data_IF_221837550894
#
_entry.id   IF_221837550894
#
_cell.length_a   1.000
_cell.length_b   1.000
_cell.length_c   1.000
_cell.angle_alpha   90.00
_cell.angle_beta   90.00
_cell.angle_gamma   90.00
#
_symmetry.space_group_name_H-M   'P 1'
#
loop_
_entity.id
_entity.type
_entity.pdbx_description
1 polymer ?
#
# COMPACT_ATOMS: atom_id res chain seq x y z
N UNK A 1 -40.96 -30.09 -18.01
CA UNK A 1 -41.27 -28.92 -17.36
C UNK A 1 -39.69 -28.42 -17.27
N UNK A 2 -39.18 -27.47 -18.48
CA UNK A 2 -37.85 -26.90 -18.89
C UNK A 2 -38.21 -25.78 -18.28
N UNK A 3 -37.12 -25.34 -16.98
CA UNK A 3 -36.98 -24.05 -16.22
C UNK A 3 -35.80 -23.12 -17.01
N UNK A 4 -36.50 -22.34 -17.39
CA UNK A 4 -35.63 -21.15 -18.25
C UNK A 4 -35.07 -20.69 -17.01
N UNK A 5 -33.49 -20.67 -17.05
CA UNK A 5 -32.62 -19.88 -16.64
C UNK A 5 -32.89 -18.67 -17.22
N UNK A 6 -32.87 -17.55 -16.26
CA UNK A 6 -33.24 -16.11 -16.48
C UNK A 6 -31.58 -15.92 -16.51
N UNK A 7 -31.39 -15.75 -18.26
CA UNK A 7 -30.16 -15.35 -18.12
C UNK A 7 -29.67 -13.97 -17.49
N UNK A 8 -29.70 -13.22 -16.83
CA UNK A 8 -29.48 -11.96 -16.41
C UNK A 8 -28.37 -11.38 -17.09
N UNK A 9 -28.56 -10.13 -17.79
CA UNK A 9 -27.73 -9.86 -18.74
C UNK A 9 -26.20 -9.19 -17.61
N UNK A 10 -25.06 -9.84 -17.99
CA UNK A 10 -23.65 -9.60 -16.86
C UNK A 10 -23.46 -8.25 -17.50
N UNK A 11 -24.32 -7.53 -16.68
CA UNK A 11 -24.24 -5.69 -16.53
C UNK A 11 -22.71 -5.60 -16.03
N UNK A 12 -21.76 -5.24 -16.55
CA UNK A 12 -20.80 -5.21 -15.73
C UNK A 12 -20.39 -3.84 -14.70
N UNK A 13 -19.56 -3.80 -13.61
CA UNK A 13 -19.89 -2.50 -13.18
C UNK A 13 -20.22 -1.41 -12.92
N UNK A 14 -21.09 -0.81 -12.16
CA UNK A 14 -21.35 0.59 -12.72
C UNK A 14 -20.05 1.47 -12.80
N UNK A 15 -20.15 2.05 -14.27
CA UNK A 15 -18.92 3.31 -14.39
C UNK A 15 -18.74 4.24 -13.16
N UNK A 16 -19.77 4.51 -12.55
CA UNK A 16 -19.85 5.46 -11.16
C UNK A 16 -18.88 4.81 -9.85
N UNK A 17 -19.42 3.47 -9.56
CA UNK A 17 -18.88 2.80 -8.56
C UNK A 17 -16.70 2.52 -9.14
N UNK A 18 -16.76 2.30 -10.09
CA UNK A 18 -15.50 2.30 -10.88
C UNK A 18 -14.38 3.64 -10.77
N UNK A 19 -15.49 4.75 -11.18
CA UNK A 19 -14.70 6.26 -10.95
C UNK A 19 -14.16 6.54 -9.93
N UNK A 20 -15.01 5.88 -8.56
CA UNK A 20 -15.33 6.59 -7.58
C UNK A 20 -13.67 5.36 -6.72
N UNK A 21 -13.67 4.61 -7.15
CA UNK A 21 -12.67 3.53 -6.81
C UNK A 21 -11.04 4.17 -7.17
N UNK A 22 -10.85 4.90 -7.82
CA UNK A 22 -10.01 5.51 -8.74
C UNK A 22 -9.37 6.49 -7.84
N UNK A 23 -10.82 7.45 -7.24
CA UNK A 23 -10.55 8.82 -6.91
C UNK A 23 -10.30 8.20 -4.82
N UNK A 24 -10.65 7.00 -5.02
CA UNK A 24 -10.53 5.98 -3.24
C UNK A 24 -9.12 5.90 -3.82
N UNK A 25 -8.71 5.61 -4.27
CA UNK A 25 -6.88 4.62 -4.47
C UNK A 25 -5.94 6.14 -4.05
N UNK A 26 -6.83 7.24 -5.28
CA UNK A 26 -5.38 8.30 -5.43
C UNK A 26 -5.89 8.99 -3.85
N UNK A 27 -6.82 9.40 -3.09
CA UNK A 27 -6.92 10.02 -1.74
C UNK A 27 -6.53 9.45 -0.58
N UNK A 28 -6.73 7.77 -0.87
CA UNK A 28 -6.05 6.93 0.55
C UNK A 28 -4.54 6.85 0.13
N UNK A 29 -3.76 6.83 -0.95
CA UNK A 29 -2.31 7.16 -1.14
C UNK A 29 -2.15 8.50 -0.56
N UNK A 30 -2.55 9.53 -1.06
CA UNK A 30 -2.40 10.91 -0.30
C UNK A 30 -2.26 10.39 1.27
N UNK A 31 -3.52 10.11 1.97
CA UNK A 31 -3.48 10.29 3.44
C UNK A 31 -2.41 9.22 4.05
N UNK A 32 -2.46 8.16 3.42
CA UNK A 32 -1.38 7.36 3.84
C UNK A 32 0.33 7.72 3.83
N UNK A 33 0.69 8.18 2.76
CA UNK A 33 1.90 8.43 2.43
C UNK A 33 2.60 10.05 2.73
N UNK A 34 1.37 10.81 2.40
CA UNK A 34 2.04 11.79 2.01
C UNK A 34 2.53 13.01 3.78
N UNK A 35 2.28 12.06 5.06
CA UNK A 35 2.81 12.40 5.86
C UNK A 35 4.05 12.02 6.83
N UNK A 36 4.45 11.21 6.29
CA UNK A 36 4.94 9.85 7.08
C UNK A 36 6.24 10.62 7.00
N UNK A 37 7.18 11.26 5.65
CA UNK A 37 8.42 12.29 6.48
C UNK A 37 8.98 13.38 7.42
N UNK A 38 7.13 13.45 7.33
CA UNK A 38 7.30 14.45 8.77
C UNK A 38 7.39 14.83 10.21
N UNK A 39 6.92 13.18 10.25
CA UNK A 39 6.36 12.88 11.75
C UNK A 39 7.66 13.00 12.56
N UNK A 40 9.04 12.66 12.22
CA UNK A 40 10.25 12.46 13.17
C UNK A 40 10.53 14.51 12.81
N UNK A 41 10.41 15.05 12.34
CA UNK A 41 10.52 16.07 11.87
C UNK A 41 9.45 17.35 12.95
N UNK A 42 8.58 17.01 12.95
CA UNK A 42 7.36 18.08 13.89
C UNK A 42 7.82 17.32 15.36
N UNK A 43 7.90 16.11 16.06
CA UNK A 43 8.28 15.90 17.08
C UNK A 43 9.58 16.49 17.44
N UNK A 44 10.68 16.72 16.42
CA UNK A 44 11.66 16.97 16.82
C UNK A 44 11.75 18.41 17.04
N UNK A 45 11.05 19.32 15.88
CA UNK A 45 11.01 20.86 17.07
C UNK A 45 9.48 20.85 17.63
N UNK A 46 8.80 20.23 18.35
CA UNK A 46 8.25 19.86 19.86
C UNK A 46 9.49 19.36 21.13
N UNK A 47 10.57 19.32 20.66
CA UNK A 47 11.70 18.93 21.78
C UNK A 47 11.58 17.88 22.09
N UNK A 48 11.33 16.63 21.48
CA UNK A 48 11.52 14.97 21.58
C UNK A 48 13.07 14.89 21.02
N UNK A 49 13.42 14.41 22.49
CA UNK A 49 14.75 13.75 21.94
C UNK A 49 14.85 12.35 20.75
N UNK A 50 15.85 12.43 19.78
CA UNK A 50 15.72 11.15 18.70
C UNK A 50 15.25 9.74 19.09
N UNK A 51 15.61 9.30 20.67
CA UNK A 51 15.12 8.01 20.99
C UNK A 51 13.75 8.06 21.16
N UNK A 52 13.28 9.03 21.61
CA UNK A 52 12.16 8.98 21.72
C UNK A 52 11.32 9.22 20.80
N UNK A 53 11.57 9.49 19.40
CA UNK A 53 10.98 9.86 18.07
C UNK A 53 10.79 8.62 17.59
N UNK A 54 12.41 8.09 18.13
CA UNK A 54 12.81 6.62 16.92
C UNK A 54 11.90 5.02 17.68
N UNK A 55 11.79 5.46 18.91
CA UNK A 55 10.42 4.75 19.71
C UNK A 55 8.80 4.93 19.38
N UNK A 56 8.51 6.21 19.45
CA UNK A 56 7.26 5.80 18.67
C UNK A 56 7.29 5.86 17.25
N UNK A 57 8.10 5.93 15.98
CA UNK A 57 8.09 4.88 15.00
C UNK A 57 8.43 3.98 15.30
N UNK A 58 8.63 3.32 16.08
CA UNK A 58 8.87 1.52 16.24
C UNK A 58 7.23 1.10 16.64
N UNK A 59 6.73 2.02 17.96
CA UNK A 59 5.65 1.70 18.44
C UNK A 59 4.42 1.46 16.98
N UNK A 60 4.77 2.25 15.66
CA UNK A 60 3.52 2.49 14.79
C UNK A 60 4.18 1.15 13.98
N UNK A 61 5.39 0.81 14.04
CA UNK A 61 5.20 0.01 12.86
C UNK A 61 5.32 -1.45 13.34
N UNK A 62 5.34 -1.72 14.85
CA UNK A 62 5.41 -3.14 15.42
C UNK A 62 3.38 -3.13 15.38
N UNK A 63 2.64 -1.84 15.58
CA UNK A 63 1.54 -2.15 15.98
C UNK A 63 1.03 -2.55 14.53
N UNK A 64 1.09 -1.68 13.00
CA UNK A 64 1.19 -2.11 11.82
C UNK A 64 1.48 -3.54 11.71
N UNK A 65 2.63 -3.73 12.06
CA UNK A 65 2.53 -5.63 11.86
C UNK A 65 2.01 -6.55 12.37
N UNK A 66 1.75 -6.54 13.95
CA UNK A 66 1.03 -7.01 14.77
C UNK A 66 -0.35 -7.35 14.37
N UNK A 67 -1.04 -6.51 13.84
CA UNK A 67 -2.28 -6.00 13.20
C UNK A 67 -2.47 -6.42 11.81
N UNK A 68 -1.68 -6.66 11.25
CA UNK A 68 -1.84 -7.04 9.35
C UNK A 68 -2.46 -8.56 9.23
N UNK A 69 -2.64 -9.59 10.16
CA UNK A 69 -3.26 -10.96 9.77
C UNK A 69 -4.37 -10.81 10.56
N UNK A 70 -4.66 -10.35 12.02
CA UNK A 70 -5.85 -9.59 12.39
C UNK A 70 -6.43 -9.04 11.34
N UNK A 71 -5.96 -8.47 11.05
CA UNK A 71 -6.71 -6.96 10.08
C UNK A 71 -7.19 -8.07 8.33
N UNK A 72 -6.36 -8.33 8.22
CA UNK A 72 -6.58 -9.31 6.88
C UNK A 72 -7.95 -10.19 7.04
N UNK A 73 -8.40 -11.16 8.52
CA UNK A 73 -9.08 -11.93 8.86
C UNK A 73 -10.34 -10.86 9.11
N UNK A 74 -10.16 -9.83 9.76
CA UNK A 74 -11.69 -8.78 10.19
C UNK A 74 -12.41 -8.64 9.02
N UNK A 75 -11.39 -8.06 7.77
CA UNK A 75 -12.02 -8.11 6.16
C UNK A 75 -12.09 -8.92 5.83
N UNK A 76 -11.74 -10.30 5.87
CA UNK A 76 -12.51 -11.93 5.38
C UNK A 76 -13.93 -11.93 6.50
N UNK A 77 -14.28 -11.26 7.08
CA UNK A 77 -15.27 -11.83 8.24
C UNK A 77 -16.62 -10.52 8.16
N UNK A 78 -16.08 -9.26 7.98
CA UNK A 78 -16.54 -8.69 7.78
C UNK A 78 -17.67 -8.00 6.58
N UNK A 79 -19.27 -8.02 6.77
CA UNK A 79 -19.96 -7.73 5.57
C UNK A 79 -19.94 -6.65 4.97
N UNK A 80 -19.85 -5.81 5.64
CA UNK A 80 -19.70 -3.94 4.89
C UNK A 80 -18.39 -3.53 4.82
N UNK A 81 -17.56 -3.85 3.77
CA UNK A 81 -16.16 -3.40 2.86
C UNK A 81 -16.41 -2.14 3.08
N UNK A 82 -17.29 -1.10 3.16
CA UNK A 82 -17.29 0.15 3.43
C UNK A 82 -17.28 0.50 4.27
N UNK A 83 -18.43 0.01 5.09
CA UNK A 83 -18.44 0.38 6.59
C UNK A 83 -16.65 0.71 7.11
N UNK A 84 -16.21 -0.71 6.71
CA UNK A 84 -14.48 -0.88 7.34
C UNK A 84 -13.43 -0.02 6.84
N UNK A 85 -13.84 0.13 5.72
CA UNK A 85 -12.95 1.37 5.10
C UNK A 85 -12.77 2.82 5.49
N UNK A 86 -14.93 2.70 6.07
CA UNK A 86 -15.38 4.24 6.22
C UNK A 86 -14.19 4.61 7.63
N UNK A 87 -14.13 3.32 8.90
CA UNK A 87 -13.92 3.10 9.85
C UNK A 87 -12.55 3.30 9.64
N UNK A 88 -11.45 2.87 8.99
CA UNK A 88 -10.13 3.11 9.10
C UNK A 88 -9.74 4.60 8.38
N UNK A 89 -10.69 4.88 7.12
CA UNK A 89 -10.24 6.33 7.20
C UNK A 89 -10.44 7.32 8.61
N UNK A 90 -11.84 7.29 9.06
CA UNK A 90 -11.30 7.97 10.17
C UNK A 90 -10.49 7.66 11.36
N UNK A 91 -9.77 6.77 11.54
CA UNK A 91 -9.42 6.35 12.48
C UNK A 91 -7.42 7.14 11.78
N UNK A 92 -7.23 6.88 11.12
CA UNK A 92 -6.14 7.74 10.14
C UNK A 92 -6.31 9.04 10.50
N UNK A 93 -7.26 9.83 10.13
CA UNK A 93 -7.52 11.18 9.88
C UNK A 93 -7.47 11.55 11.64
N UNK A 94 -8.00 10.68 12.69
CA UNK A 94 -8.04 11.56 13.84
C UNK A 94 -6.44 11.26 14.69
N UNK A 95 -6.08 9.92 14.39
CA UNK A 95 -4.61 10.39 14.67
C UNK A 95 -4.03 11.09 14.01
N UNK A 96 -3.81 11.32 12.88
CA UNK A 96 -3.18 12.65 11.71
C UNK A 96 -3.62 13.99 12.87
N UNK A 97 -4.71 14.53 12.59
CA UNK A 97 -5.14 15.78 13.81
C UNK A 97 -4.56 15.44 15.71
N UNK A 98 -4.34 14.43 16.23
CA UNK A 98 -3.76 13.99 17.37
C UNK A 98 -2.31 14.43 17.36
N UNK A 99 -1.44 13.65 16.17
CA UNK A 99 -0.07 14.11 15.63
C UNK A 99 -0.01 15.31 16.18
N UNK A 100 -0.75 16.25 14.90
CA UNK A 100 -0.63 17.83 14.63
C UNK A 100 -0.95 18.90 15.88
N UNK A 101 -2.12 18.28 17.02
CA UNK A 101 -2.48 19.18 17.73
C UNK A 101 -2.40 18.64 19.51
N UNK A 102 -1.72 17.17 19.46
CA UNK A 102 -0.80 16.86 21.09
C UNK A 102 -0.03 16.16 20.63
N UNK A 103 1.35 16.65 20.95
CA UNK A 103 2.49 16.58 20.43
C UNK A 103 3.02 16.08 21.81
N UNK A 104 2.66 15.14 22.64
CA UNK A 104 2.51 14.39 24.12
C UNK A 104 2.84 12.81 24.32
N UNK A 105 4.08 12.48 24.70
CA UNK A 105 4.09 11.28 24.43
C UNK A 105 3.21 10.06 24.35
N UNK A 106 1.92 9.93 25.27
CA UNK A 106 0.98 9.23 25.57
C UNK A 106 0.26 9.31 24.08
N UNK A 107 0.04 10.36 23.81
CA UNK A 107 -1.09 10.62 23.13
C UNK A 107 -0.55 10.56 21.57
N UNK A 108 0.94 10.85 20.72
CA UNK A 108 1.93 10.19 19.59
C UNK A 108 1.47 9.13 19.43
N UNK A 109 2.00 8.08 20.94
CA UNK A 109 2.07 6.26 20.93
C UNK A 109 0.36 6.28 20.74
N UNK A 110 -0.39 6.41 21.24
CA UNK A 110 -2.05 6.20 20.70
C UNK A 110 -2.06 5.94 19.27
N UNK A 111 -1.70 7.61 18.91
CA UNK A 111 -2.02 7.95 17.45
C UNK A 111 -1.23 7.24 17.07
N UNK A 112 0.17 6.91 17.06
CA UNK A 112 0.57 5.73 15.99
C UNK A 112 0.36 4.42 16.12
N UNK A 113 -0.22 3.86 17.26
CA UNK A 113 -1.29 2.51 17.24
C UNK A 113 -2.50 2.56 16.98
N UNK A 114 -3.07 3.48 16.52
CA UNK A 114 -4.34 3.80 15.52
C UNK A 114 -3.93 3.66 14.42
N UNK A 115 -3.05 4.44 13.87
CA UNK A 115 -2.14 4.52 12.71
C UNK A 115 -2.03 3.41 12.00
N UNK A 116 -1.05 3.02 12.66
CA UNK A 116 -0.23 1.49 12.17
C UNK A 116 -1.35 0.53 11.74
N UNK A 117 -2.55 0.29 13.15
CA UNK A 117 -3.70 -0.96 12.85
C UNK A 117 -4.86 -0.32 11.60
N UNK A 118 -5.02 0.78 11.62
CA UNK A 118 -6.31 0.97 10.35
C UNK A 118 -5.08 1.21 9.32
N UNK A 119 -4.10 1.81 9.43
CA UNK A 119 -3.74 1.50 8.15
C UNK A 119 -3.51 -0.08 7.44
N UNK A 120 -3.00 -1.01 8.33
CA UNK A 120 -3.13 -2.45 8.16
C UNK A 120 -4.71 -3.18 7.23
N UNK A 121 -5.74 -2.25 7.78
CA UNK A 121 -7.01 -2.62 7.37
C UNK A 121 -7.31 -2.36 6.00
N UNK A 122 -6.99 -1.15 5.60
CA UNK A 122 -6.80 -0.30 4.47
C UNK A 122 -6.71 -0.80 2.81
N UNK A 123 -5.62 -1.33 3.28
CA UNK A 123 -4.66 -2.39 2.16
C UNK A 123 -5.78 -3.24 1.72
N UNK A 124 -5.90 -4.20 2.68
CA UNK A 124 -7.12 -5.23 1.99
C UNK A 124 -8.10 -5.23 2.05
N UNK A 125 -8.70 -4.03 2.44
CA UNK A 125 -10.16 -3.66 2.37
C UNK A 125 -10.40 -3.31 0.83
N UNK A 126 -9.57 -2.43 0.21
CA UNK A 126 -9.76 -1.56 -1.01
C UNK A 126 -9.14 -2.73 -1.94
N UNK A 127 -8.35 -4.08 -1.43
CA UNK A 127 -8.06 -4.86 -2.69
C UNK A 127 -9.38 -5.96 -2.67
N UNK A 128 -10.01 -5.84 -1.69
CA UNK A 128 -11.47 -6.80 -1.31
C UNK A 128 -12.50 -6.03 -1.87
N UNK A 129 -12.31 -4.97 -1.81
CA UNK A 129 -13.85 -3.77 -2.81
C UNK A 129 -13.31 -4.27 -4.44
N UNK A 130 -11.99 -3.73 -4.94
CA UNK A 130 -11.54 -3.99 -6.23
C UNK A 130 -11.65 -5.44 -6.86
N UNK A 131 -11.85 -6.67 -6.30
CA UNK A 131 -11.79 -7.63 -6.54
C UNK A 131 -13.63 -8.05 -6.53
N UNK A 132 -14.15 -7.33 -5.57
CA UNK A 132 -16.27 -7.44 -5.76
C UNK A 132 -16.46 -6.83 -6.94
N UNK A 133 -15.90 -6.16 -7.29
CA UNK A 133 -16.67 -5.24 -7.96
C UNK A 133 -16.28 -5.53 -9.46
N UNK A 134 -15.37 -6.05 -9.77
CA UNK A 134 -14.26 -6.71 -11.16
C UNK A 134 -14.52 -8.05 -11.80
N UNK A 135 -14.45 -8.70 -10.26
CA UNK A 135 -13.96 -9.74 -10.35
C UNK A 135 -12.76 -10.39 -11.03
N UNK A 136 -12.56 -11.84 -10.99
CA UNK A 136 -11.02 -11.83 -11.30
C UNK A 136 -10.42 -11.96 -12.29
N UNK A 137 -11.34 -11.92 -13.41
CA UNK A 137 -10.97 -11.75 -14.48
C UNK A 137 -10.53 -10.48 -15.21
N UNK A 138 -11.29 -9.65 -14.58
CA UNK A 138 -10.77 -7.67 -14.80
C UNK A 138 -9.87 -7.49 -13.24
N UNK A 139 -9.32 -8.20 -12.64
CA UNK A 139 -8.48 -7.76 -11.69
C UNK A 139 -7.23 -7.36 -11.87
N UNK A 140 -6.53 -7.57 -12.96
CA UNK A 140 -5.04 -7.50 -13.46
C UNK A 140 -5.42 -6.17 -13.70
N UNK A 141 -6.17 -5.72 -14.26
CA UNK A 141 -6.70 -4.32 -15.30
C UNK A 141 -6.74 -3.44 -14.01
N UNK A 142 -7.72 -3.85 -13.50
CA UNK A 142 -7.93 -2.91 -12.41
C UNK A 142 -6.93 -2.56 -11.12
N UNK A 143 -6.15 -3.55 -10.65
CA UNK A 143 -5.16 -3.31 -9.99
C UNK A 143 -4.09 -2.48 -10.35
N UNK A 144 -3.82 -2.55 -11.80
CA UNK A 144 -2.87 -1.32 -12.53
C UNK A 144 -3.55 -0.33 -12.82
N UNK A 145 -4.51 -0.08 -12.84
CA UNK A 145 -5.67 1.23 -12.80
C UNK A 145 -5.19 1.67 -11.13
N UNK A 146 -5.66 1.11 -9.96
CA UNK A 146 -5.39 1.41 -8.99
C UNK A 146 -4.35 1.59 -8.55
N UNK A 147 -3.07 0.84 -8.75
CA UNK A 147 -1.60 1.55 -8.72
C UNK A 147 -1.90 2.73 -9.48
N UNK A 148 -2.19 3.06 -10.48
CA UNK A 148 -1.65 4.29 -11.07
C UNK A 148 -2.45 5.83 -10.42
N UNK A 149 -3.08 5.46 -10.14
CA UNK A 149 -4.18 6.54 -9.14
C UNK A 149 -3.43 6.59 -7.43
N UNK A 150 -2.96 5.77 -7.18
CA UNK A 150 -2.41 5.73 -5.94
C UNK A 150 -0.96 6.51 -6.24
N UNK A 151 0.10 6.18 -6.94
CA UNK A 151 1.19 6.57 -6.78
C UNK A 151 0.62 8.34 -7.82
N UNK A 152 -0.35 8.68 -8.57
CA UNK A 152 -0.35 10.00 -8.72
C UNK A 152 -1.01 10.49 -7.17
N UNK A 153 -1.86 10.35 -6.55
CA UNK A 153 -2.30 10.54 -5.30
C UNK A 153 -0.70 10.93 -4.21
N UNK A 154 -0.11 9.67 -4.10
CA UNK A 154 1.26 10.39 -3.72
C UNK A 154 1.78 11.44 -3.87
N UNK A 155 2.18 11.25 -5.25
CA UNK A 155 3.00 12.33 -5.52
C UNK A 155 2.72 14.28 -5.70
N UNK A 156 0.83 13.80 -5.94
CA UNK A 156 0.16 15.34 -5.75
C UNK A 156 0.24 15.46 -4.24
N UNK A 157 0.15 14.42 -2.66
CA UNK A 157 0.43 14.64 -1.69
C UNK A 157 1.60 14.82 -1.19
N UNK A 158 3.26 14.58 -1.79
CA UNK A 158 4.16 14.84 -1.32
C UNK A 158 4.56 16.57 -1.67
N UNK A 159 4.20 16.88 -2.92
CA UNK A 159 4.10 18.22 -3.50
C UNK A 159 3.19 19.12 -2.44
N UNK A 160 2.35 18.78 -2.29
CA UNK A 160 0.61 19.70 -1.71
C UNK A 160 1.65 20.02 -0.12
N UNK A 161 2.26 18.57 0.68
CA UNK A 161 2.55 18.47 2.28
C UNK A 161 3.98 19.10 2.26
N UNK A 162 4.77 19.08 0.93
CA UNK A 162 6.18 20.31 1.19
C UNK A 162 5.83 21.43 0.68
N UNK A 163 4.75 21.80 0.18
CA UNK A 163 4.33 23.47 -0.07
C UNK A 163 3.99 23.59 1.65
N UNK A 164 3.17 23.20 1.97
CA UNK A 164 2.28 23.36 3.14
C UNK A 164 3.57 23.06 4.37
N UNK A 165 4.44 22.49 4.63
CA UNK A 165 5.58 22.80 5.26
C UNK A 165 6.40 23.63 4.87
N UNK A 166 6.40 24.07 4.24
CA UNK A 166 7.58 25.12 3.37
C UNK A 166 6.87 26.94 3.89
N UNK A 167 5.43 26.68 3.33
CA UNK A 167 4.70 27.90 3.71
C UNK A 167 3.96 28.26 4.86
N UNK A 168 3.79 27.54 5.86
CA UNK A 168 2.49 27.35 7.20
C UNK A 168 3.54 26.67 7.91
N UNK A 169 3.43 25.68 8.39
CA UNK A 169 3.85 24.91 9.23
C UNK A 169 4.23 23.43 9.61
N UNK A 170 5.17 22.49 9.57
CA UNK A 170 4.77 21.18 10.33
C UNK A 170 3.70 20.47 10.93
N UNK A 171 3.18 21.31 11.84
CA UNK A 171 1.66 21.28 12.38
C UNK A 171 0.81 20.72 11.07
N UNK A 172 0.81 21.72 10.04
CA UNK A 172 -0.65 22.12 9.67
C UNK A 172 -0.06 21.40 8.36
N UNK A 173 0.73 20.38 7.99
CA UNK A 173 0.59 18.91 7.47
C UNK A 173 0.01 18.12 7.72
N UNK A 174 -0.07 17.63 9.02
CA UNK A 174 -0.87 16.56 10.25
C UNK A 174 -2.47 17.19 9.66
N UNK A 175 -2.74 18.30 9.54
CA UNK A 175 -4.07 19.36 9.45
C UNK A 175 -4.35 18.99 8.59
N UNK A 176 -3.71 19.35 7.39
CA UNK A 176 -4.19 19.11 5.54
C UNK A 176 -4.14 17.70 5.63
N UNK A 177 -3.71 16.48 6.16
CA UNK A 177 -3.61 15.41 5.84
C UNK A 177 -4.68 14.86 6.03
N UNK A 178 -5.11 15.06 7.40
CA UNK A 178 -6.34 14.73 7.95
C UNK A 178 -7.53 15.24 7.01
N UNK A 179 -7.52 16.21 6.40
CA UNK A 179 -8.56 16.97 6.24
C UNK A 179 -8.81 15.91 4.61
N UNK A 180 -7.55 15.29 4.30
CA UNK A 180 -7.77 14.61 3.32
C UNK A 180 -8.72 13.35 3.18
N UNK A 181 -9.12 13.07 4.63
CA UNK A 181 -10.12 12.23 4.90
C UNK A 181 -11.52 12.16 4.40
N UNK A 182 -11.85 13.54 4.27
CA UNK A 182 -13.22 14.17 3.62
C UNK A 182 -13.22 13.76 2.66
N UNK A 183 -12.94 14.20 1.23
CA UNK A 183 -12.53 13.89 -0.26
C UNK A 183 -12.44 12.13 -0.14
N UNK A 184 -11.84 11.65 0.94
CA UNK A 184 -11.81 10.34 0.70
C UNK A 184 -13.00 9.80 1.08
N UNK A 185 -13.58 10.10 1.45
CA UNK A 185 -14.67 9.47 2.53
C UNK A 185 -16.17 9.62 1.19
N UNK A 186 -15.62 11.19 0.29
CA UNK A 186 -17.31 11.12 -0.55
C UNK A 186 -16.52 10.29 -2.02
N UNK A 187 -15.61 9.79 -1.62
CA UNK A 187 -14.74 8.79 -2.91
C UNK A 187 -15.36 7.34 -2.68
N UNK A 188 -15.49 7.30 -0.80
CA UNK A 188 -15.73 5.95 -0.72
C UNK A 188 -17.49 5.79 -0.75
N UNK A 189 -18.40 6.76 -0.86
CA UNK A 189 -19.82 6.90 -0.84
C UNK A 189 -20.36 6.97 -2.12
N UNK A 190 -19.36 7.11 -3.21
CA UNK A 190 -19.52 7.18 -4.39
C UNK A 190 -19.27 5.41 -4.55
N UNK A 191 -18.97 4.74 -3.97
CA UNK A 191 -19.42 3.14 -4.45
C UNK A 191 -20.21 2.65 -3.79
N UNK A 192 -21.57 2.59 -4.69
CA UNK A 192 -22.68 1.91 -4.38
C UNK A 192 -22.45 0.37 -3.57
N UNK A 193 -23.16 0.65 -2.45
CA UNK A 193 -22.77 -0.91 -1.47
C UNK A 193 -23.06 -2.20 -2.08
N UNK A 194 -24.40 -2.16 -2.64
CA UNK A 194 -25.18 -3.06 -3.79
C UNK A 194 -24.25 -3.69 -4.62
N UNK A 195 -23.02 -2.93 -5.27
CA UNK A 195 -22.34 -4.00 -6.06
C UNK A 195 -21.11 -4.49 -5.56
N UNK A 196 -20.67 -4.44 -4.18
CA UNK A 196 -19.60 -4.88 -3.54
C UNK A 196 -20.42 -6.44 -3.02
N UNK A 197 -20.03 -8.01 -4.27
CA UNK A 197 -20.44 -8.75 -3.90
C UNK A 197 -19.73 -9.35 -2.67
N UNK A 198 -20.02 -9.92 -1.40
CA UNK A 198 -19.21 -10.38 -0.44
C UNK A 198 -18.87 -11.55 -0.26
N UNK A 199 -19.08 -12.50 -1.64
CA UNK A 199 -18.44 -14.07 -1.91
C UNK A 199 -17.57 -13.36 -2.45
N UNK A 200 -17.29 -12.57 -3.28
CA UNK A 200 -16.64 -12.25 -4.16
C UNK A 200 -15.26 -11.13 -3.69
N UNK A 201 -15.53 -10.50 -2.77
CA UNK A 201 -14.58 -10.02 -1.95
C UNK A 201 -13.28 -10.61 -1.15
N UNK A 202 -14.20 -12.04 -0.53
CA UNK A 202 -13.42 -13.09 -0.02
C UNK A 202 -12.58 -14.11 -0.69
N UNK A 203 -13.00 -13.80 -1.86
CA UNK A 203 -12.21 -14.54 -3.14
C UNK A 203 -13.38 -15.91 -3.92
N UNK A 204 -14.40 -15.59 -3.77
CA UNK A 204 -15.25 -16.70 -4.35
C UNK A 204 -15.52 -16.62 -6.12
N UNK A 205 -14.90 -17.62 -6.61
CA UNK A 205 -15.57 -17.75 -7.97
C UNK A 205 -16.40 -16.87 -8.93
N UNK A 206 -17.83 -17.01 -8.24
CA UNK A 206 -18.78 -16.70 -8.53
C UNK A 206 -19.35 -16.05 -7.80
N UNK A 207 -20.39 -14.93 -8.31
CA UNK A 207 -21.21 -13.87 -7.74
C UNK A 207 -22.78 -14.83 -6.96
N UNK A 208 -22.91 -15.66 -7.42
CA UNK A 208 -23.83 -16.54 -6.99
C UNK A 208 -23.20 -17.56 -5.99
N UNK A 209 -22.50 -17.83 -5.80
CA UNK A 209 -21.97 -19.07 -5.02
C UNK A 209 -22.34 -18.72 -3.32
N UNK A 210 -22.95 -19.74 -2.43
CA UNK A 210 -22.88 -19.44 -1.21
C UNK A 210 -22.34 -19.34 -0.60
N UNK A 211 -22.04 -18.51 0.46
CA UNK A 211 -21.06 -18.23 1.12
C UNK A 211 -19.65 -19.16 1.40
N UNK A 212 -18.53 -18.46 0.77
CA UNK A 212 -17.88 -19.60 0.52
C UNK A 212 -17.03 -20.42 1.51
N UNK A 213 -16.96 -21.90 1.91
CA UNK A 213 -16.78 -22.61 2.61
C UNK A 213 -14.96 -21.87 3.12
N UNK A 214 -15.51 -21.64 4.23
CA UNK A 214 -13.61 -20.70 4.50
C UNK A 214 -12.53 -22.09 5.23
N UNK A 215 -11.69 -22.18 4.16
CA UNK A 215 -10.63 -22.94 4.56
C UNK A 215 -9.81 -22.97 5.92
N UNK A 216 -9.47 -23.85 6.54
CA UNK A 216 -8.84 -23.71 7.80
C UNK A 216 -7.38 -22.95 7.91
N UNK A 217 -7.17 -21.81 8.63
CA UNK A 217 -5.84 -21.09 8.96
C UNK A 217 -4.89 -21.86 8.81
N UNK A 218 -4.78 -23.25 9.58
CA UNK A 218 -3.67 -23.87 9.15
C UNK A 218 -3.35 -24.50 7.71
N UNK A 219 -4.84 -24.77 7.02
CA UNK A 219 -4.34 -25.57 5.30
C UNK A 219 -3.88 -23.88 4.63
N UNK A 220 -4.25 -23.09 5.02
CA UNK A 220 -3.55 -21.59 3.91
C UNK A 220 -2.10 -21.54 4.43
N UNK A 221 -2.03 -21.61 5.91
CA UNK A 221 -0.14 -20.86 6.10
C UNK A 221 0.24 -22.52 5.88
N UNK A 222 -0.23 -23.74 5.50
CA UNK A 222 0.56 -24.58 4.70
C UNK A 222 0.83 -24.78 3.61
N UNK A 223 0.25 -24.14 2.37
CA UNK A 223 -0.12 -23.84 1.32
C UNK A 223 1.50 -23.41 0.92
N UNK A 224 2.18 -24.15 0.11
CA UNK A 224 3.58 -24.31 -0.14
C UNK A 224 3.43 -23.07 -1.40
N UNK A 225 2.59 -22.89 -2.39
CA UNK A 225 2.61 -21.92 -3.12
C UNK A 225 2.30 -20.55 -2.61
N UNK A 226 1.72 -20.49 -1.48
CA UNK A 226 1.60 -19.18 -0.78
C UNK A 226 3.06 -19.00 -0.01
N UNK A 227 3.32 -19.69 0.73
CA UNK A 227 4.37 -19.96 1.06
C UNK A 227 5.86 -19.64 0.48
N UNK A 228 6.00 -20.08 -1.05
CA UNK A 228 7.08 -19.82 -1.76
C UNK A 228 6.98 -18.06 -2.32
N UNK A 229 5.62 -17.76 -2.17
CA UNK A 229 5.60 -16.43 -3.18
C UNK A 229 5.81 -15.27 -1.70
N UNK A 230 5.28 -15.83 -0.61
CA UNK A 230 5.52 -14.65 0.56
C UNK A 230 6.69 -14.20 0.79
N UNK A 231 7.48 -16.01 0.77
CA UNK A 231 8.75 -15.69 0.62
C UNK A 231 9.64 -14.76 0.11
N UNK A 232 9.44 -15.04 -1.29
CA UNK A 232 10.01 -13.89 -2.50
C UNK A 232 10.01 -12.69 -1.86
N UNK A 233 8.30 -11.97 -1.55
CA UNK A 233 7.96 -11.09 -0.99
C UNK A 233 9.01 -10.46 0.43
N UNK A 234 9.60 -11.75 1.00
CA UNK A 234 10.30 -10.90 2.29
C UNK A 234 11.44 -10.82 1.92
N UNK A 235 12.26 -11.55 0.97
CA UNK A 235 13.48 -11.34 0.05
C UNK A 235 13.42 -10.26 -0.57
N UNK A 236 12.29 -10.01 -1.12
CA UNK A 236 12.68 -8.50 -1.53
C UNK A 236 12.83 -7.65 -1.37
N UNK A 237 12.00 -7.30 -0.08
CA UNK A 237 11.86 -5.94 1.18
C UNK A 237 13.60 -6.42 1.74
N UNK A 238 13.75 -7.98 2.16
CA UNK A 238 15.04 -7.38 2.74
C UNK A 238 16.22 -6.95 2.02
N UNK A 239 16.35 -7.44 0.45
CA UNK A 239 17.00 -6.59 -0.40
C UNK A 239 16.50 -5.01 -1.03
N UNK A 240 15.38 -4.69 -0.80
CA UNK A 240 15.52 -2.97 -1.38
C UNK A 240 14.77 -2.35 -0.26
N UNK A 241 14.37 -2.76 0.70
CA UNK A 241 13.87 -1.68 1.66
C UNK A 241 15.32 -0.57 2.14
N UNK A 242 16.11 -0.50 2.50
CA UNK A 242 17.43 -0.02 2.93
C UNK A 242 18.44 0.29 1.71
N UNK A 243 18.63 0.45 0.98
CA UNK A 243 18.83 0.58 -0.41
C UNK A 243 18.37 2.24 -0.62
N UNK A 244 17.24 3.01 -0.41
CA UNK A 244 17.26 4.42 -0.62
C UNK A 244 17.65 5.20 0.57
N UNK A 245 17.08 4.62 1.77
CA UNK A 245 18.02 5.38 3.34
C UNK A 245 19.89 5.50 2.90
N UNK A 246 19.83 4.31 2.46
CA UNK A 246 21.99 4.44 2.29
C UNK A 246 22.12 5.19 1.03
N UNK A 247 21.21 5.53 -0.06
CA UNK A 247 21.93 5.96 -1.03
C UNK A 247 21.46 7.44 -0.05
N UNK A 248 20.45 7.87 0.22
CA UNK A 248 20.24 9.01 0.83
C UNK A 248 21.36 9.51 1.63
N UNK A 249 21.66 8.72 2.85
CA UNK A 249 22.79 8.72 3.94
C UNK A 249 24.21 9.38 2.98
N UNK A 250 24.56 8.76 2.11
CA UNK A 250 25.98 8.87 1.23
C UNK A 250 25.42 10.27 0.76
N UNK A 251 24.59 10.78 0.04
CA UNK A 251 24.32 12.32 -0.45
C UNK A 251 24.35 12.94 0.13
N UNK A 252 23.98 12.63 1.93
CA UNK A 252 24.28 13.68 2.93
C UNK A 252 25.68 14.28 3.05
N UNK A 253 26.58 13.36 3.24
CA UNK A 253 28.09 13.12 3.01
C UNK A 253 28.67 13.84 1.88
N UNK A 254 27.93 13.86 1.09
CA UNK A 254 29.01 14.56 -0.19
C UNK A 254 28.77 15.57 -0.80
N UNK A 255 27.28 15.94 -0.65
CA UNK A 255 26.38 16.90 -1.38
C UNK A 255 25.86 18.10 -0.50
N UNK A 256 26.12 17.95 1.09
CA UNK A 256 25.30 19.12 2.05
C UNK A 256 24.12 19.50 1.82
N UNK A 257 23.52 20.63 1.74
CA UNK A 257 22.44 21.50 1.16
C UNK A 257 21.61 20.56 -0.16
N UNK A 258 22.05 20.38 -1.13
CA UNK A 258 21.57 19.95 -2.11
C UNK A 258 20.66 18.71 -2.12
N UNK A 259 21.45 18.38 -1.15
CA UNK A 259 20.94 16.24 -0.73
C UNK A 259 19.49 16.44 -0.92
N UNK A 260 18.71 17.46 -0.18
CA UNK A 260 17.48 17.09 -0.15
C UNK A 260 16.65 17.63 -1.30
N UNK A 261 17.16 17.85 -2.28
CA UNK A 261 16.33 17.89 -3.70
C UNK A 261 16.76 16.53 -4.46
N UNK A 262 18.04 16.30 -4.33
CA UNK A 262 17.99 14.64 -4.82
C UNK A 262 17.35 13.46 -3.92
N UNK A 263 17.63 13.66 -2.61
CA UNK A 263 16.79 12.68 -2.06
C UNK A 263 15.51 12.76 -2.66
N UNK A 264 14.52 13.89 -2.58
CA UNK A 264 13.82 13.75 -3.15
C UNK A 264 13.10 13.44 -4.63
N UNK A 265 14.50 14.13 -5.56
CA UNK A 265 13.99 12.88 -6.85
C UNK A 265 14.20 11.35 -6.47
N UNK A 266 14.84 11.03 -5.99
CA UNK A 266 15.00 9.66 -5.74
C UNK A 266 13.58 8.97 -5.30
N UNK A 267 12.68 9.63 -4.26
CA UNK A 267 11.47 9.42 -4.19
C UNK A 267 10.29 9.55 -4.90
N UNK A 268 10.39 10.92 -5.89
CA UNK A 268 9.17 10.84 -7.05
C UNK A 268 9.33 10.58 -7.93
N UNK A 269 10.65 10.44 -8.44
CA UNK A 269 10.61 9.93 -9.75
C UNK A 269 10.20 8.27 -9.68
N UNK A 270 10.56 7.56 -9.60
CA UNK A 270 9.88 6.30 -9.48
C UNK A 270 8.48 6.23 -8.99
N UNK A 271 7.28 6.95 -8.69
CA UNK A 271 6.21 7.32 -8.53
C UNK A 271 5.62 7.48 -9.91
N UNK A 272 6.40 8.47 -10.49
CA UNK A 272 6.21 8.58 -12.09
C UNK A 272 6.22 7.43 -12.83
N UNK A 273 7.23 6.76 -13.12
CA UNK A 273 7.38 5.39 -13.55
C UNK A 273 6.18 3.72 -13.34
N UNK A 274 5.98 4.21 -11.84
CA UNK A 274 4.96 3.30 -11.22
C UNK A 274 3.79 3.99 -11.48
N UNK A 275 3.20 5.15 -11.97
CA UNK A 275 1.99 5.59 -12.81
C UNK A 275 1.63 5.13 -14.03
N UNK A 276 2.69 5.08 -14.95
CA UNK A 276 2.85 5.10 -16.14
C UNK A 276 3.28 3.62 -16.68
N UNK A 277 3.41 2.44 -15.85
CA UNK A 277 3.96 1.56 -16.11
C UNK A 277 2.72 0.46 -15.65
N UNK A 278 2.43 0.51 -14.19
CA UNK A 278 1.37 0.11 -13.65
C UNK A 278 0.36 -0.31 -14.64
N UNK A 279 -0.87 0.39 -14.84
CA UNK A 279 -1.83 -0.02 -16.18
C UNK A 279 -1.23 -0.96 -17.23
N UNK A 280 -0.01 -0.82 -17.92
CA UNK A 280 0.63 -1.87 -18.51
C UNK A 280 0.80 -2.87 -18.26
N UNK A 281 1.61 -3.15 -16.70
CA UNK A 281 1.66 -4.41 -16.00
C UNK A 281 0.45 -5.08 -15.97
N UNK A 282 -0.96 -4.39 -15.28
CA UNK A 282 -1.89 -5.14 -15.36
C UNK A 282 -2.77 -5.51 -16.71
N UNK A 283 -2.35 -4.77 -17.72
CA UNK A 283 -3.35 -5.73 -19.17
C UNK A 283 -2.49 -7.01 -19.13
N UNK A 284 -1.01 -6.50 -19.38
CA UNK A 284 0.61 -8.04 -19.91
C UNK A 284 0.25 -8.74 -19.04
N UNK A 285 -0.09 -8.71 -17.66
CA UNK A 285 -0.74 -10.07 -16.43
C UNK A 285 -1.40 -10.66 -16.83
N UNK A 286 -2.16 -10.16 -17.99
CA UNK A 286 -3.31 -10.76 -18.10
C UNK A 286 -3.06 -11.87 -19.07
N UNK A 287 -2.06 -11.42 -20.36
CA UNK A 287 -1.79 -12.12 -21.45
C UNK A 287 -0.52 -12.71 -21.20
N UNK A 288 0.52 -12.09 -20.92
CA UNK A 288 1.73 -12.90 -20.76
C UNK A 288 1.97 -13.85 -19.14
N UNK A 289 0.89 -13.74 -18.26
CA UNK A 289 1.05 -14.45 -16.72
C UNK A 289 1.50 -13.43 -16.16
N UNK A 290 1.54 -13.93 -14.71
CA UNK A 290 2.19 -13.57 -13.86
C UNK A 290 4.11 -13.82 -13.61
N UNK A 291 4.09 -14.61 -14.15
CA UNK A 291 5.67 -15.21 -13.26
C UNK A 291 6.64 -14.23 -14.57
N UNK A 292 6.58 -14.03 -16.02
CA UNK A 292 7.70 -13.73 -16.24
C UNK A 292 7.75 -11.70 -15.49
N UNK A 293 6.72 -11.64 -15.82
CA UNK A 293 6.50 -9.70 -14.97
C UNK A 293 6.73 -9.96 -13.23
N UNK A 294 6.86 -10.98 -12.73
CA UNK A 294 7.61 -10.96 -11.38
C UNK A 294 8.94 -10.80 -11.70
N UNK A 295 9.49 -12.11 -12.09
CA UNK A 295 10.64 -11.94 -11.98
C UNK A 295 11.33 -11.22 -12.79
N UNK A 296 11.04 -9.83 -13.37
CA UNK A 296 11.36 -8.83 -13.91
C UNK A 296 11.29 -7.50 -12.64
N UNK A 297 10.45 -7.52 -12.02
CA UNK A 297 10.37 -7.09 -10.84
C UNK A 297 11.22 -7.23 -9.80
N UNK A 298 11.16 -8.60 -9.43
CA UNK A 298 12.46 -9.00 -9.04
C UNK A 298 14.17 -8.86 -9.17
N UNK A 299 13.91 -9.31 -10.40
CA UNK A 299 15.63 -9.21 -11.09
C UNK A 299 15.52 -7.44 -10.73
N UNK A 300 14.96 -6.73 -10.84
CA UNK A 300 15.73 -4.93 -10.95
C UNK A 300 16.23 -4.57 -9.42
N UNK A 301 16.14 -5.54 -8.66
CA UNK A 301 16.74 -4.70 -7.01
C UNK A 301 18.76 -5.36 -7.11
N UNK A 302 18.63 -6.37 -7.78
CA UNK A 302 20.37 -6.73 -7.84
C UNK A 302 20.81 -6.16 -8.52
N UNK A 303 19.96 -5.95 -9.92
CA UNK A 303 20.77 -4.49 -11.21
C UNK A 303 21.10 -3.39 -10.53
N UNK A 304 19.63 -2.91 -10.06
CA UNK A 304 19.57 -1.56 -9.16
C UNK A 304 20.92 -1.57 -7.80
N UNK A 305 21.13 -2.43 -7.20
CA UNK A 305 21.92 -2.56 -6.41
C UNK A 305 23.36 -2.36 -6.32
N UNK A 306 23.58 -3.14 -7.95
CA UNK A 306 25.00 -3.28 -8.76
C UNK A 306 25.28 -2.06 -9.12
N UNK A 307 24.26 -1.20 -9.80
CA UNK A 307 24.62 0.06 -10.45
C UNK A 307 24.77 1.05 -8.88
N UNK A 308 23.99 1.11 -8.23
CA UNK A 308 24.28 2.07 -6.88
C UNK A 308 25.90 1.85 -6.50
N UNK A 309 26.21 0.34 -6.66
CA UNK A 309 27.89 0.10 -5.88
C UNK A 309 28.94 0.53 -6.75
N UNK A 310 28.30 0.49 -8.23
CA UNK A 310 29.22 1.08 -9.04
C UNK A 310 29.55 3.35 -9.30
N UNK A 311 28.50 4.16 -8.11
CA UNK A 311 28.57 5.40 -9.26
C UNK A 311 28.54 5.56 -7.69
N UNK A 312 28.75 7.46 -7.53
CA UNK A 312 28.21 7.92 -6.28
C UNK A 312 28.29 9.77 -6.84
N UNK A 313 27.74 9.35 -8.15
CA UNK A 313 27.24 10.71 -9.38
C UNK A 313 25.91 11.19 -8.77
N UNK A 314 25.52 11.63 -8.20
CA UNK A 314 23.86 12.35 -7.91
C UNK A 314 23.17 12.23 -8.98
N UNK A 315 23.29 12.64 -10.41
CA UNK A 315 22.35 12.59 -11.43
C UNK A 315 22.53 10.91 -12.24
N UNK A 316 23.32 10.29 -11.90
CA UNK A 316 23.93 9.11 -12.09
C UNK A 316 22.33 8.30 -11.30
N UNK A 317 22.77 8.11 -9.81
CA UNK A 317 21.88 7.81 -8.41
C UNK A 317 20.74 8.16 -9.12
N UNK A 318 20.16 9.14 -9.64
CA UNK A 318 18.63 9.48 -9.84
C UNK A 318 17.93 8.38 -10.99
N UNK A 319 18.90 8.53 -11.87
CA UNK A 319 18.51 7.56 -13.03
C UNK A 319 18.53 6.06 -12.83
N UNK A 320 19.26 5.76 -12.04
CA UNK A 320 19.46 4.06 -11.44
C UNK A 320 18.06 3.89 -10.78
N UNK A 321 17.27 5.32 -9.66
CA UNK A 321 16.31 5.15 -9.16
C UNK A 321 15.14 4.88 -9.65
N UNK A 322 14.77 5.47 -11.67
CA UNK A 322 14.16 4.69 -12.10
C UNK A 322 13.29 3.73 -12.32
N UNK A 323 14.73 2.55 -11.94
CA UNK A 323 14.54 1.59 -11.95
C UNK A 323 13.62 0.94 -10.89
N UNK A 324 13.59 1.18 -9.49
CA UNK A 324 12.73 0.87 -8.49
C UNK A 324 10.77 1.19 -9.00
N UNK A 325 10.89 2.00 -10.00
CA UNK A 325 9.40 2.13 -10.17
C UNK A 325 9.13 0.78 -11.01
N UNK A 326 9.83 0.15 -11.39
CA UNK A 326 9.56 -0.96 -12.54
C UNK A 326 9.30 -2.15 -11.92
N UNK A 327 9.72 -2.33 -10.29
CA UNK A 327 9.46 -3.24 -9.13
C UNK A 327 8.13 -2.45 -8.61
N UNK A 328 8.06 -1.71 -8.47
CA UNK A 328 7.32 -0.65 -7.75
C UNK A 328 5.41 -1.06 -8.25
N UNK A 329 5.64 -0.64 -9.72
CA UNK A 329 4.86 -0.90 -10.77
C UNK A 329 4.08 -2.42 -11.20
N UNK A 330 4.89 -3.49 -11.03
CA UNK A 330 5.35 -4.61 -10.92
C UNK A 330 4.72 -5.74 -9.88
N UNK A 331 5.53 -5.05 -8.40
CA UNK A 331 5.20 -5.94 -7.46
C UNK A 331 3.45 -5.11 -6.76
N UNK A 332 3.53 -3.95 -7.00
CA UNK A 332 2.19 -3.06 -6.79
C UNK A 332 0.95 -3.81 -7.33
N UNK A 333 0.99 -4.45 -8.35
CA UNK A 333 -0.09 -5.25 -9.24
C UNK A 333 -0.27 -6.33 -8.93
N UNK A 334 0.65 -6.94 -8.90
CA UNK A 334 1.14 -8.69 -9.06
C UNK A 334 0.67 -8.95 -7.60
N UNK A 335 1.69 -8.40 -6.85
CA UNK A 335 1.07 -9.08 -5.22
C UNK A 335 -0.61 -9.24 -4.88
N UNK A 336 -1.18 -8.53 -4.87
CA UNK A 336 -2.63 -8.79 -5.02
C UNK A 336 -3.24 -9.20 -5.93
N UNK A 337 -2.45 -9.83 -6.75
CA UNK A 337 -3.01 -10.29 -8.42
C UNK A 337 -2.73 -11.78 -7.89
N UNK A 338 -1.69 -12.06 -7.49
CA UNK A 338 -1.48 -13.50 -7.42
C UNK A 338 -1.92 -14.21 -5.94
N UNK A 339 -1.87 -13.20 -5.48
CA UNK A 339 -2.65 -13.87 -3.97
C UNK A 339 -4.31 -14.36 -4.15
N UNK A 340 -4.66 -13.57 -5.16
CA UNK A 340 -6.02 -13.81 -5.78
C UNK A 340 -6.07 -14.69 -6.38
N UNK A 341 -5.35 -15.13 -7.40
CA UNK A 341 -5.23 -16.44 -8.15
C UNK A 341 -5.13 -17.44 -7.16
N UNK A 342 -3.97 -17.63 -5.88
CA UNK A 342 -3.47 -18.79 -5.08
C UNK A 342 -5.03 -18.84 -4.09
N UNK A 343 -5.58 -17.43 -3.67
CA UNK A 343 -6.85 -18.05 -2.81
C UNK A 343 -7.86 -17.97 -3.35
N UNK A 344 -8.10 -18.04 -4.26
CA UNK A 344 -9.61 -18.50 -5.34
C UNK A 344 -10.37 -19.31 -4.58
N UNK A 345 -11.33 -19.13 -4.31
CA UNK A 345 -12.01 -20.21 -3.74
C UNK A 345 -12.25 -20.71 -2.32
N UNK A 346 -10.80 -20.20 -1.53
CA UNK A 346 -10.51 -20.21 0.21
C UNK A 346 -12.03 -19.60 0.75
N UNK A 347 -11.86 -18.47 0.35
CA UNK A 347 -12.78 -17.38 1.39
C UNK A 347 -11.41 -16.66 2.76
N UNK A 348 -10.60 -17.13 1.58
CA UNK A 348 -9.68 -16.36 2.66
C UNK A 348 -8.36 -15.03 2.09
N UNK A 349 -9.15 -14.47 0.92
CA UNK A 349 -7.93 -13.78 0.25
C UNK A 349 -7.65 -12.13 1.04
N UNK A 350 -8.16 -11.86 2.38
CA UNK A 350 -7.45 -10.70 2.38
C UNK A 350 -6.77 -11.29 3.96
N UNK A 351 -6.90 -11.88 4.43
CA UNK A 351 -6.16 -13.06 5.28
C UNK A 351 -4.71 -13.70 4.80
N UNK A 352 -4.73 -14.23 3.51
CA UNK A 352 -3.62 -14.03 2.79
C UNK A 352 -2.72 -12.19 2.24
N UNK A 353 -3.35 -11.46 1.94
CA UNK A 353 -2.95 -10.42 2.10
C UNK A 353 -2.82 -9.68 3.30
N UNK A 354 -3.19 -9.89 4.27
CA UNK A 354 -2.93 -9.77 5.73
C UNK A 354 -0.99 -10.22 5.78
N UNK A 355 -1.31 -11.69 5.51
CA UNK A 355 -0.05 -12.49 6.02
C UNK A 355 1.31 -11.34 4.87
N UNK A 356 0.80 -11.86 3.87
CA UNK A 356 1.94 -11.33 3.13
C UNK A 356 2.40 -9.94 3.24
N UNK A 357 1.31 -8.93 3.69
CA UNK A 357 1.75 -7.40 4.19
C UNK A 357 2.91 -8.06 5.33
N UNK A 358 2.71 -8.67 6.16
CA UNK A 358 3.44 -8.96 7.95
C UNK A 358 5.02 -9.53 7.11
N UNK A 359 4.68 -10.77 6.61
CA UNK A 359 5.90 -11.16 6.17
C UNK A 359 7.17 -9.91 5.05
N UNK A 360 6.10 -9.40 4.65
CA UNK A 360 6.93 -7.91 3.40
C UNK A 360 7.31 -6.89 4.46
N UNK A 361 6.72 -6.61 5.63
CA UNK A 361 7.01 -6.07 6.92
C UNK A 361 8.14 -6.60 7.80
N UNK A 362 8.33 -7.70 7.99
CA UNK A 362 9.40 -8.41 8.51
C UNK A 362 10.82 -7.94 7.80
N UNK A 363 10.68 -8.70 6.82
CA UNK A 363 11.46 -8.49 5.38
C UNK A 363 12.34 -6.65 5.55
N UNK A 364 11.30 -6.02 5.57
CA UNK A 364 11.44 -4.62 5.37
C UNK A 364 12.41 -3.85 7.15
N UNK A 365 12.02 -4.28 7.65
CA UNK A 365 12.68 -4.06 9.26
C UNK A 365 13.94 -4.65 9.62
N UNK A 366 14.03 -6.04 9.00
CA UNK A 366 15.33 -6.96 9.19
C UNK A 366 16.42 -5.82 8.07
N UNK A 367 15.51 -5.55 6.69
CA UNK A 367 16.71 -5.02 5.89
C UNK A 367 16.69 -3.78 6.36
N UNK A 368 16.59 -2.77 7.23
CA UNK A 368 17.02 -1.64 7.82
C UNK A 368 18.06 -1.61 9.02
N UNK A 369 17.52 -2.63 9.36
CA UNK A 369 18.45 -3.22 10.99
C UNK A 369 19.76 -3.68 10.15
N UNK A 370 20.09 -4.61 9.48
CA UNK A 370 20.94 -5.01 9.38
C UNK A 370 22.02 -4.14 8.50
N UNK A 371 21.88 -3.26 8.09
CA UNK A 371 22.70 -2.23 7.36
C UNK A 371 22.57 -0.79 8.38
N UNK A 372 22.09 -0.56 9.23
CA UNK A 372 22.09 0.32 10.29
C UNK A 372 22.98 0.08 11.77
N UNK A 373 23.76 -1.42 11.21
CA UNK A 373 25.16 -1.98 12.29
C UNK A 373 26.28 -1.55 11.31
#
# INVERSE_FOLDING_TARGET
>A
MLTRSRNTPNVGPPLESLRALDWLNFFLAALLVGFGPFVPVHLAENGWAPASIGLALTVSGLAGLLTQVPAGELVDMVKSKRALVGAGIVAVSLALLIFGLRPDFPSVAAAAVMQGAAGSILGPSVAAISLALVGHDALAERLGRNQRFASVGGLAAAAIMGGVGYLLSTRDIFLVAAALGIPLLFALAGIRGADIHFGRSCGAPNSYAPEPQRVSRAALFKDHRLLTFTTCLFLFQLANASLLPQVGQQLVHVEGRSSSLVVSALIVFPQIVVALLAPWVGRTAATWGRRPLLVIGLAVVPIRSGLFASTADPVVLVVVQLLDGISGATLGVLTTLIIADLTNGTGRFNLAQGLAGAVSGVGASLSTSIIGI
#
